data_IF_616972796181
#
_entry.id   IF_616972796181
#
_cell.length_a   1.000
_cell.length_b   1.000
_cell.length_c   1.000
_cell.angle_alpha   90.00
_cell.angle_beta   90.00
_cell.angle_gamma   90.00
#
_symmetry.space_group_name_H-M   'P 1'
#
loop_
_entity.id
_entity.type
_entity.pdbx_description
1 polymer ?
#
# COMPACT_ATOMS: atom_id res chain seq x y z
N UNK A 1 8.16 -5.51 -6.44
CA UNK A 1 6.83 -5.73 -5.53
C UNK A 1 5.86 -4.82 -6.55
N UNK A 2 4.49 -4.94 -6.70
CA UNK A 2 3.98 -4.11 -7.75
C UNK A 2 3.99 -2.38 -6.93
N UNK A 3 4.40 -2.28 -5.86
CA UNK A 3 4.64 -0.64 -5.47
C UNK A 3 5.61 -0.32 -5.98
N UNK A 4 6.75 -1.21 -5.71
CA UNK A 4 8.09 -0.89 -6.45
C UNK A 4 8.40 -0.56 -7.42
N UNK A 5 7.50 -1.35 -8.58
CA UNK A 5 7.16 -1.34 -10.47
C UNK A 5 6.71 -0.17 -10.43
N UNK A 6 5.45 -0.05 -9.76
CA UNK A 6 4.88 1.23 -10.25
C UNK A 6 5.80 2.77 -10.18
N UNK A 7 6.15 2.49 -8.67
CA UNK A 7 7.27 3.97 -8.32
C UNK A 7 8.23 4.68 -9.18
N UNK A 8 9.01 3.66 -9.67
CA UNK A 8 10.16 2.95 -9.86
C UNK A 8 10.42 3.61 -11.43
N UNK A 9 8.97 2.71 -12.64
CA UNK A 9 9.46 2.68 -13.64
C UNK A 9 8.00 3.27 -14.17
N UNK A 10 6.59 3.79 -14.01
CA UNK A 10 5.07 3.98 -14.15
C UNK A 10 4.93 5.49 -13.92
N UNK A 11 5.66 6.23 -12.56
CA UNK A 11 4.99 7.32 -12.32
C UNK A 11 5.56 8.62 -13.32
N UNK A 12 6.16 8.18 -14.43
CA UNK A 12 6.25 9.41 -15.54
C UNK A 12 5.12 8.56 -16.26
N UNK A 13 5.03 7.41 -16.76
CA UNK A 13 3.55 6.90 -17.77
C UNK A 13 2.29 6.52 -17.65
N UNK A 14 2.48 6.67 -16.29
CA UNK A 14 1.22 7.05 -16.06
C UNK A 14 0.18 7.84 -15.94
N UNK A 15 -1.04 8.65 -16.33
CA UNK A 15 -1.40 9.96 -16.05
C UNK A 15 -2.48 9.54 -14.09
N UNK A 16 -1.88 10.30 -13.32
CA UNK A 16 -2.70 9.89 -11.88
C UNK A 16 -3.78 11.33 -11.89
N UNK A 17 -5.26 10.94 -11.57
CA UNK A 17 -6.32 11.78 -11.50
C UNK A 17 -6.64 11.40 -9.91
N UNK A 18 -6.40 12.29 -8.92
CA UNK A 18 -6.84 12.17 -7.43
C UNK A 18 -7.90 11.66 -7.39
N UNK A 19 -8.29 10.96 -6.66
CA UNK A 19 -10.11 11.39 -5.99
C UNK A 19 -10.77 12.26 -5.00
N UNK A 20 -11.40 12.46 -4.73
CA UNK A 20 -11.49 13.78 -3.28
C UNK A 20 -12.20 12.57 -2.06
N UNK A 21 -11.14 11.45 -1.85
CA UNK A 21 -11.20 10.39 -0.72
C UNK A 21 -10.53 9.91 0.32
N UNK A 22 -10.52 9.98 1.19
CA UNK A 22 -9.18 9.39 2.48
C UNK A 22 -9.03 8.17 2.45
N UNK A 23 -7.93 7.67 2.21
CA UNK A 23 -7.43 6.16 2.28
C UNK A 23 -6.58 6.00 3.29
N UNK A 24 -6.56 5.07 4.18
CA UNK A 24 -5.77 4.12 5.12
C UNK A 24 -4.88 3.34 4.28
N UNK A 25 -3.80 3.55 4.37
CA UNK A 25 -2.49 2.43 3.99
C UNK A 25 -2.06 1.22 4.43
N UNK A 26 -2.18 0.28 4.57
CA UNK A 26 -2.29 -1.35 5.29
C UNK A 26 -1.16 -1.37 4.81
N UNK A 27 0.65 -1.47 5.05
CA UNK A 27 1.76 -1.63 3.97
C UNK A 27 1.86 -3.11 4.86
N UNK A 28 1.53 -4.17 3.89
CA UNK A 28 1.53 -5.79 4.40
C UNK A 28 3.24 -5.94 4.85
N UNK A 29 3.18 -6.77 5.77
CA UNK A 29 4.75 -7.58 6.08
C UNK A 29 5.54 -7.94 5.50
N UNK A 30 5.37 -8.51 3.85
CA UNK A 30 6.50 -8.70 3.19
C UNK A 30 7.24 -7.06 2.50
N UNK A 31 6.06 -6.51 2.23
CA UNK A 31 6.37 -4.97 1.71
C UNK A 31 6.96 -4.05 2.66
N UNK A 32 6.87 -4.40 4.13
CA UNK A 32 7.24 -3.85 5.33
C UNK A 32 9.40 -4.53 5.26
N UNK A 33 9.42 -5.66 5.15
CA UNK A 33 10.32 -6.45 5.18
C UNK A 33 11.35 -5.88 4.15
N UNK A 34 10.77 -5.65 2.99
CA UNK A 34 11.35 -4.83 1.82
C UNK A 34 11.55 -3.22 1.72
N UNK A 35 11.11 -2.53 2.74
CA UNK A 35 11.16 -1.20 2.91
C UNK A 35 10.49 -0.63 2.31
N UNK A 36 9.75 -0.47 1.72
CA UNK A 36 8.93 -0.21 0.72
C UNK A 36 7.18 1.17 1.08
N UNK A 37 7.58 1.45 2.12
CA UNK A 37 6.39 2.18 2.76
C UNK A 37 6.58 3.43 2.76
N UNK A 38 7.43 4.29 2.06
CA UNK A 38 7.91 5.71 1.23
C UNK A 38 7.06 5.40 -0.13
N UNK A 39 7.10 4.40 -0.97
CA UNK A 39 6.82 4.29 -1.98
C UNK A 39 6.01 3.99 -2.21
N UNK A 40 5.01 3.21 -1.48
CA UNK A 40 3.70 3.40 -1.11
C UNK A 40 3.05 4.50 -0.57
N UNK A 41 3.27 4.90 -0.03
CA UNK A 41 2.91 6.55 0.51
C UNK A 41 2.99 7.05 -0.60
N UNK A 42 3.93 6.90 -1.58
CA UNK A 42 3.91 8.14 -2.68
C UNK A 42 3.06 7.52 -3.64
N UNK A 43 2.73 6.48 -3.92
CA UNK A 43 1.90 5.88 -4.94
C UNK A 43 0.44 6.50 -4.47
N UNK A 44 0.40 5.98 -3.25
CA UNK A 44 -1.42 6.40 -2.82
C UNK A 44 -1.27 7.92 -2.61
N UNK A 45 -0.28 8.55 -2.83
CA UNK A 45 -0.44 10.37 -2.40
C UNK A 45 -0.97 11.09 -4.04
N UNK A 46 -0.87 10.11 -4.71
CA UNK A 46 -0.77 10.24 -6.29
C UNK A 46 -2.16 9.97 -6.73
N UNK A 47 -2.60 9.18 -6.30
CA UNK A 47 -4.23 8.82 -6.10
C UNK A 47 -5.08 8.92 -5.21
N UNK A 48 -5.08 9.60 -4.17
CA UNK A 48 -5.98 9.71 -3.00
C UNK A 48 -5.63 11.69 -2.46
N UNK A 49 -6.60 12.45 -2.23
CA UNK A 49 -6.52 13.40 -1.61
C UNK A 49 -6.01 13.18 -0.01
N UNK A 50 -6.59 12.49 0.88
CA UNK A 50 -5.86 12.15 2.33
C UNK A 50 -5.27 10.71 2.17
N UNK A 51 -3.84 10.36 2.39
CA UNK A 51 -3.53 9.23 2.77
C UNK A 51 -2.91 9.27 4.33
N UNK A 52 -3.67 8.21 5.38
CA UNK A 52 -3.59 7.76 6.35
C UNK A 52 -2.74 6.76 6.40
N UNK A 53 -1.56 7.11 7.28
CA UNK A 53 -0.30 5.96 7.83
C UNK A 53 -0.70 5.37 8.93
N UNK A 54 -1.50 4.36 9.48
CA UNK A 54 -1.84 4.52 11.10
C UNK A 54 -0.62 3.58 11.39
N UNK A 55 -0.35 4.43 12.99
CA UNK A 55 0.96 4.24 13.89
C UNK A 55 1.15 2.73 13.97
N UNK A 56 -0.19 1.85 14.05
CA UNK A 56 0.11 0.39 14.70
C UNK A 56 -0.59 -0.36 13.87
N UNK A 57 -0.35 -0.64 12.19
CA UNK A 57 -0.86 -1.14 11.77
C UNK A 57 0.58 -2.59 11.56
N UNK A 58 0.05 -3.58 11.98
CA UNK A 58 0.89 -5.10 11.68
C UNK A 58 0.24 -5.98 10.57
N UNK A 59 0.68 -7.21 10.94
CA UNK A 59 0.24 -8.31 10.19
C UNK A 59 -1.42 -8.32 10.29
N UNK A 60 -1.77 -8.71 8.95
CA UNK A 60 -3.11 -8.80 9.01
C UNK A 60 -3.53 -10.52 9.41
N UNK A 61 -2.78 -10.86 9.67
CA UNK A 61 -2.96 -12.41 9.60
C UNK A 61 -3.42 -13.73 8.54
N UNK A 62 -3.39 -12.94 7.38
CA UNK A 62 -4.40 -13.48 6.15
C UNK A 62 -3.03 -14.55 5.47
N UNK A 63 -1.33 -13.93 5.53
CA UNK A 63 -0.66 -14.89 5.02
C UNK A 63 -0.70 -16.08 3.92
N UNK A 64 -1.43 -15.07 3.09
CA UNK A 64 -2.10 -15.88 1.71
C UNK A 64 -3.29 -16.35 1.63
N UNK A 65 -3.52 -17.35 2.09
CA UNK A 65 -4.56 -18.09 2.32
C UNK A 65 -5.41 -18.68 3.41
N UNK A 66 -4.30 -18.43 4.53
CA UNK A 66 -4.72 -18.76 5.69
C UNK A 66 -6.12 -18.04 6.44
N UNK A 67 -6.06 -16.98 6.33
CA UNK A 67 -7.20 -16.22 6.84
C UNK A 67 -8.68 -17.11 6.05
N UNK A 68 -8.43 -17.67 5.13
CA UNK A 68 -9.81 -18.70 4.65
C UNK A 68 -9.84 -19.90 5.61
N UNK A 69 -8.73 -20.66 6.10
CA UNK A 69 -8.54 -21.92 6.63
C UNK A 69 -8.82 -21.43 8.32
N UNK A 70 -8.11 -20.79 8.73
CA UNK A 70 -7.89 -20.26 10.25
C UNK A 70 -8.59 -18.70 10.12
N UNK A 71 -9.91 -18.35 10.68
CA UNK A 71 -10.52 -17.03 10.87
C UNK A 71 -10.27 -16.29 12.02
N UNK A 72 -9.75 -17.32 13.09
CA UNK A 72 -9.36 -16.68 14.42
C UNK A 72 -7.85 -16.51 14.82
#
# INVERSE_FOLDING_TARGET
>A
DQVEFIHDFLLDKLTFEKQPVSIAIHTTCSSTKMHLEEKLYTVAALCADKVIVPENVSCCGWAGDRGFFYPE
#
